data_IF_798364884262
#
_entry.id   IF_798364884262
#
_cell.length_a   1.000
_cell.length_b   1.000
_cell.length_c   1.000
_cell.angle_alpha   90.00
_cell.angle_beta   90.00
_cell.angle_gamma   90.00
#
_symmetry.space_group_name_H-M   'P 1'
#
loop_
_entity.id
_entity.type
_entity.pdbx_description
1 polymer ?
#
# COMPACT_ATOMS: atom_id res chain seq x y z
N UNK A 1 35.16 11.87 11.10
CA UNK A 1 33.97 12.19 11.23
C UNK A 1 32.69 11.58 10.21
N UNK A 2 32.94 11.20 8.98
CA UNK A 2 32.05 10.85 8.47
C UNK A 2 31.43 9.82 8.70
N UNK A 3 31.94 8.79 8.77
CA UNK A 3 31.72 7.69 9.39
C UNK A 3 30.40 6.92 10.56
N UNK A 4 30.91 8.31 11.39
CA UNK A 4 30.27 8.09 12.69
C UNK A 4 28.57 8.85 12.11
N UNK A 5 28.15 9.77 11.43
CA UNK A 5 27.03 10.45 10.76
C UNK A 5 26.33 9.66 9.90
N UNK A 6 27.15 8.98 8.97
CA UNK A 6 26.50 7.88 8.20
C UNK A 6 25.83 6.55 9.44
N UNK A 7 26.66 6.34 10.46
CA UNK A 7 25.76 5.22 11.53
C UNK A 7 24.81 5.86 12.41
N UNK A 8 25.02 7.56 12.32
CA UNK A 8 23.80 8.22 12.58
C UNK A 8 22.72 7.97 12.28
N UNK A 9 22.99 8.13 10.63
CA UNK A 9 21.61 8.32 9.76
C UNK A 9 20.45 7.14 10.02
N UNK A 10 21.55 6.02 9.39
CA UNK A 10 21.46 4.45 9.22
C UNK A 10 20.88 4.17 10.94
N UNK A 11 21.35 4.28 12.12
CA UNK A 11 20.52 4.09 13.11
C UNK A 11 19.14 4.77 13.53
N UNK A 12 18.92 6.33 13.07
CA UNK A 12 18.08 6.83 12.94
C UNK A 12 16.49 6.56 12.25
N UNK A 13 17.36 5.93 10.58
CA UNK A 13 16.02 5.54 10.12
C UNK A 13 15.80 3.68 10.65
N UNK A 14 16.80 3.13 11.60
CA UNK A 14 16.52 1.92 11.83
C UNK A 14 15.08 1.94 12.91
N UNK A 15 15.37 2.81 13.77
CA UNK A 15 14.87 3.33 14.76
C UNK A 15 13.44 3.90 14.37
N UNK A 16 13.45 5.27 13.39
CA UNK A 16 12.04 4.94 13.07
C UNK A 16 11.54 4.17 12.08
N UNK A 17 11.96 3.41 11.88
CA UNK A 17 11.04 1.58 11.06
C UNK A 17 10.60 0.80 12.33
N UNK A 18 11.48 0.43 13.55
CA UNK A 18 11.03 -0.06 14.47
C UNK A 18 9.72 0.53 15.67
N UNK A 19 9.87 2.21 15.15
CA UNK A 19 8.33 2.85 16.31
C UNK A 19 7.00 2.68 15.14
N UNK A 20 7.41 2.59 13.69
CA UNK A 20 6.38 1.99 12.52
C UNK A 20 5.86 0.86 12.98
N UNK A 21 6.84 0.23 12.82
CA UNK A 21 6.24 -1.78 13.22
C UNK A 21 5.59 -1.47 14.35
N UNK A 22 6.13 -1.25 15.51
CA UNK A 22 5.43 -1.33 17.08
C UNK A 22 4.28 -0.64 16.51
N UNK A 23 3.97 0.86 15.95
CA UNK A 23 2.52 1.58 15.41
C UNK A 23 1.60 0.39 14.62
N UNK A 24 2.31 0.04 13.63
CA UNK A 24 1.39 -0.51 13.07
C UNK A 24 0.68 -2.09 13.63
N UNK A 25 1.35 -2.30 14.93
CA UNK A 25 1.22 -3.67 15.33
C UNK A 25 0.26 -3.11 16.85
N UNK A 26 0.37 -1.93 16.93
CA UNK A 26 -0.79 -1.77 18.28
C UNK A 26 -1.77 -1.50 17.55
N UNK A 27 -1.98 -0.77 16.30
CA UNK A 27 -3.31 -0.71 15.44
C UNK A 27 -4.21 -1.48 15.22
N UNK A 28 -3.23 -2.91 14.79
CA UNK A 28 -4.10 -3.91 14.58
C UNK A 28 -4.49 -4.88 15.58
N UNK A 29 -3.91 -4.68 16.85
CA UNK A 29 -4.22 -4.72 18.04
C UNK A 29 -5.52 -4.50 18.53
N UNK A 30 -5.39 -3.42 18.55
CA UNK A 30 -6.64 -2.29 18.55
C UNK A 30 -7.75 -2.42 17.71
N UNK A 31 -8.02 -2.92 16.39
CA UNK A 31 -8.80 -2.64 15.90
C UNK A 31 -9.70 -4.59 15.96
N UNK A 32 -8.54 -5.58 15.65
CA UNK A 32 -9.16 -6.84 16.35
C UNK A 32 -9.69 -6.61 18.08
N UNK A 33 -8.84 -5.76 19.03
CA UNK A 33 -10.21 -6.06 20.20
C UNK A 33 -11.58 -5.14 19.91
N UNK A 34 -11.03 -4.08 19.21
CA UNK A 34 -13.09 -3.42 18.85
C UNK A 34 -13.81 -4.47 17.80
N UNK A 35 -12.86 -5.05 17.34
CA UNK A 35 -13.89 -6.43 16.73
C UNK A 35 -14.58 -7.04 17.18
N UNK A 36 -13.71 -8.04 18.46
CA UNK A 36 -13.96 -8.57 19.36
C UNK A 36 -15.09 -8.11 20.07
N UNK A 37 -14.91 -7.26 20.95
CA UNK A 37 -16.13 -6.45 21.65
C UNK A 37 -17.43 -6.05 20.83
N UNK A 38 -16.88 -5.63 19.48
CA UNK A 38 -18.19 -5.29 18.78
C UNK A 38 -19.49 -6.76 18.43
N UNK A 39 -18.34 -7.97 18.72
CA UNK A 39 -19.27 -9.39 18.01
C UNK A 39 -19.71 -10.06 19.20
N UNK A 40 -19.02 -9.59 20.45
CA UNK A 40 -19.20 -9.79 22.09
C UNK A 40 -21.26 -9.35 21.73
N UNK A 41 -20.89 -8.28 22.13
CA UNK A 41 -22.02 -7.39 22.03
C UNK A 41 -23.23 -7.55 21.21
N UNK A 42 -23.19 -8.13 20.01
CA UNK A 42 -23.74 -8.78 18.83
C UNK A 42 -24.85 -10.49 19.47
N UNK A 43 -23.92 -10.42 19.65
CA UNK A 43 -24.03 -12.09 20.19
C UNK A 43 -25.16 -12.14 21.11
N UNK A 44 -25.31 -11.47 22.06
CA UNK A 44 -26.33 -11.49 23.02
C UNK A 44 -27.66 -11.01 22.24
N UNK A 45 -27.52 -9.79 21.16
CA UNK A 45 -28.69 -9.20 20.52
C UNK A 45 -28.98 -10.35 19.75
N UNK A 46 -28.37 -10.94 18.85
CA UNK A 46 -28.95 -11.99 17.55
C UNK A 46 -29.46 -13.39 18.54
N UNK A 47 -29.34 -13.61 19.90
CA UNK A 47 -30.31 -15.18 20.91
C UNK A 47 -31.65 -14.56 20.92
N UNK A 48 -31.49 -13.07 21.45
CA UNK A 48 -32.51 -12.20 21.98
C UNK A 48 -33.85 -12.08 20.86
N UNK A 49 -33.15 -12.21 19.72
CA UNK A 49 -34.09 -11.75 18.22
C UNK A 49 -34.23 -13.82 17.77
N UNK A 50 -33.42 -14.30 17.77
CA UNK A 50 -33.86 -15.85 17.54
C UNK A 50 -34.76 -16.43 18.44
N UNK A 51 -34.45 -16.35 20.06
CA UNK A 51 -35.41 -16.49 20.60
C UNK A 51 -36.88 -16.12 21.08
N UNK A 52 -37.52 -14.36 20.54
CA UNK A 52 -38.52 -13.73 20.06
C UNK A 52 -39.47 -14.44 18.94
N UNK A 53 -37.92 -14.53 17.98
CA UNK A 53 -38.56 -15.06 16.35
C UNK A 53 -39.30 -16.51 16.36
N UNK A 54 -38.53 -17.30 17.00
CA UNK A 54 -38.96 -18.53 17.51
C UNK A 54 -39.81 -19.09 18.56
N UNK A 55 -40.24 -18.22 19.32
CA UNK A 55 -41.58 -18.14 20.19
C UNK A 55 -42.76 -17.23 19.25
N UNK A 56 -42.76 -16.67 18.51
CA UNK A 56 -43.62 -16.05 17.22
C UNK A 56 -44.08 -16.85 16.40
N UNK A 57 -43.51 -18.20 16.09
CA UNK A 57 -43.43 -18.95 14.79
C UNK A 57 -44.27 -20.70 15.65
N UNK A 58 -44.49 -20.36 16.56
CA UNK A 58 -45.93 -21.83 17.25
C UNK A 58 -46.79 -21.85 16.66
N UNK A 59 -47.56 -22.74 16.23
CA UNK A 59 -49.00 -23.10 15.77
C UNK A 59 -49.75 -22.29 16.58
N UNK A 60 -50.66 -21.17 16.38
CA UNK A 60 -51.71 -20.80 17.17
C UNK A 60 -52.98 -21.88 16.87
N UNK A 61 -53.58 -22.43 17.72
CA UNK A 61 -54.30 -23.20 17.65
C UNK A 61 -55.62 -22.24 17.55
N UNK A 62 -57.01 -23.00 17.21
CA UNK A 62 -57.96 -21.74 16.93
C UNK A 62 -59.00 -21.45 17.90
N UNK A 63 -58.68 -20.17 17.88
CA UNK A 63 -59.76 -19.47 18.62
C UNK A 63 -61.47 -20.16 19.12
N UNK A 64 -62.12 -20.10 20.21
CA UNK A 64 -63.17 -21.03 20.68
C UNK A 64 -64.14 -19.76 20.42
N UNK A 65 -65.54 -20.15 19.60
CA UNK A 65 -66.63 -19.54 19.40
C UNK A 65 -67.24 -19.09 20.93
N UNK A 66 -67.55 -18.31 21.40
CA UNK A 66 -68.42 -18.19 22.37
C UNK A 66 -70.08 -18.46 22.13
N UNK A 67 -71.10 -19.33 22.64
CA UNK A 67 -72.26 -19.50 22.11
C UNK A 67 -72.46 -19.00 23.79
N UNK A 68 -73.92 -18.12 23.40
CA UNK A 68 -75.25 -17.49 24.13
C UNK A 68 -75.68 -18.17 24.84
N UNK A 69 -75.95 -17.61 26.65
CA UNK A 69 -76.62 -18.56 27.47
C UNK A 69 -78.02 -18.57 27.48
N UNK A 70 -78.25 -20.04 27.75
CA UNK A 70 -79.97 -19.93 28.22
C UNK A 70 -80.24 -20.14 29.95
N UNK A 71 -81.73 -20.24 30.39
CA UNK A 71 -81.64 -19.98 31.99
C UNK A 71 -82.37 -21.29 32.15
N UNK A 72 -81.84 -21.63 33.44
CA UNK A 72 -82.24 -22.87 34.58
C UNK A 72 -83.42 -23.84 34.89
N UNK A 73 -82.76 -25.30 34.72
CA UNK A 73 -83.48 -25.54 35.77
C UNK A 73 -83.00 -27.26 36.88
N UNK A 74 -83.26 -27.18 37.40
CA UNK A 74 -82.59 -28.48 38.74
C UNK A 74 -84.32 -29.17 38.33
N UNK A 75 -83.91 -31.10 38.90
CA UNK A 75 -83.56 -31.25 39.81
C UNK A 75 -83.15 -32.86 39.12
N UNK A 76 -81.96 -33.81 39.64
CA UNK A 76 -82.07 -34.90 40.67
C UNK A 76 -81.82 -36.13 39.43
N UNK A 77 -81.58 -37.05 40.26
CA UNK A 77 -80.54 -38.43 40.41
C UNK A 77 -80.88 -39.29 39.74
N UNK A 78 -79.53 -40.21 39.40
CA UNK A 78 -79.23 -41.45 39.99
C UNK A 78 -77.66 -42.19 39.00
N UNK A 79 -77.29 -43.28 39.29
CA UNK A 79 -75.99 -43.16 38.66
C UNK A 79 -76.11 -44.89 38.20
N UNK A 80 -75.07 -45.57 37.24
CA UNK A 80 -74.56 -47.25 37.37
C UNK A 80 -73.20 -46.95 36.77
N UNK A 81 -72.88 -47.95 38.20
CA UNK A 81 -71.74 -48.90 38.13
C UNK A 81 -71.81 -49.83 36.96
N UNK A 82 -70.46 -50.18 36.46
CA UNK A 82 -70.36 -51.78 36.29
C UNK A 82 -68.67 -51.69 35.79
N UNK A 83 -68.15 -52.34 36.81
CA UNK A 83 -66.85 -52.64 36.69
C UNK A 83 -66.89 -54.09 36.64
N UNK A 84 -66.62 -55.16 36.62
CA UNK A 84 -64.80 -55.49 36.44
C UNK A 84 -64.59 -56.44 35.17
N UNK A 85 -63.35 -56.44 34.81
CA UNK A 85 -62.85 -57.67 34.71
C UNK A 85 -60.93 -57.43 34.22
N UNK A 86 -60.47 -58.02 35.73
CA UNK A 86 -58.83 -57.96 35.99
C UNK A 86 -58.71 -59.30 35.22
N UNK A 87 -57.00 -59.84 35.60
CA UNK A 87 -56.08 -59.78 34.49
C UNK A 87 -55.39 -60.97 34.53
N UNK A 88 -54.09 -61.26 34.21
CA UNK A 88 -53.19 -62.43 34.27
C UNK A 88 -51.75 -61.56 33.75
N UNK A 89 -51.05 -62.17 34.67
CA UNK A 89 -49.67 -61.39 34.76
C UNK A 89 -48.33 -62.46 34.11
N UNK A 90 -47.34 -62.54 34.05
CA UNK A 90 -45.87 -61.27 34.06
C UNK A 90 -44.89 -61.51 33.60
N UNK A 91 -43.81 -61.02 32.65
CA UNK A 91 -42.25 -61.01 32.75
C UNK A 91 -41.76 -62.10 32.31
N UNK A 92 -40.31 -61.75 32.26
CA UNK A 92 -39.51 -60.38 31.57
C UNK A 92 -38.24 -61.03 30.56
N UNK A 93 -37.77 -60.26 29.91
CA UNK A 93 -36.26 -60.03 29.56
C UNK A 93 -35.77 -59.46 28.45
N UNK A 94 -34.63 -58.42 29.21
CA UNK A 94 -34.13 -57.73 27.93
C UNK A 94 -33.22 -58.01 27.11
N UNK A 95 -32.97 -57.49 25.95
CA UNK A 95 -31.44 -57.23 25.20
C UNK A 95 -31.60 -57.07 24.07
N UNK A 96 -30.87 -56.03 23.30
CA UNK A 96 -30.51 -55.48 21.91
C UNK A 96 -29.10 -56.63 21.45
N UNK A 97 -28.63 -56.53 19.86
CA UNK A 97 -28.90 -54.92 19.34
C UNK A 97 -28.42 -55.25 17.54
N UNK A 98 -28.41 -54.22 17.00
CA UNK A 98 -27.97 -53.87 15.48
C UNK A 98 -28.69 -54.86 14.31
N UNK A 99 -28.81 -54.04 13.05
CA UNK A 99 -28.37 -54.53 11.61
C UNK A 99 -29.40 -54.12 11.19
N UNK A 100 -29.43 -52.92 10.32
CA UNK A 100 -31.04 -52.45 8.92
C UNK A 100 -29.73 -51.77 8.44
N UNK A 101 -29.31 -52.38 6.70
CA UNK A 101 -28.84 -52.14 5.98
C UNK A 101 -28.95 -50.54 4.84
N UNK A 102 -28.07 -49.65 4.96
CA UNK A 102 -27.67 -49.30 3.62
C UNK A 102 -28.97 -48.88 2.22
N UNK A 103 -28.93 -47.54 2.29
CA UNK A 103 -29.56 -46.94 1.22
C UNK A 103 -29.01 -45.54 1.39
N UNK A 104 -28.19 -45.59 0.36
CA UNK A 104 -27.17 -44.17 0.31
C UNK A 104 -27.95 -43.71 -1.16
N UNK A 105 -28.38 -42.73 -1.11
CA UNK A 105 -28.88 -41.54 -2.29
C UNK A 105 -27.44 -40.73 -3.09
N UNK A 106 -27.13 -40.94 -4.34
CA UNK A 106 -25.52 -40.44 -4.68
C UNK A 106 -26.44 -39.21 -4.62
N UNK A 107 -25.38 -38.25 -3.45
CA UNK A 107 -25.26 -36.82 -3.60
C UNK A 107 -23.69 -36.65 -4.13
N UNK A 108 -23.20 -35.00 -4.27
CA UNK A 108 -22.28 -35.19 -4.94
C UNK A 108 -21.19 -35.24 -3.59
N UNK A 109 -20.17 -35.36 -3.91
CA UNK A 109 -19.17 -35.42 -2.62
C UNK A 109 -18.76 -33.83 -2.74
N UNK A 110 -18.84 -33.12 -2.02
CA UNK A 110 -18.11 -32.03 -1.59
C UNK A 110 -16.68 -32.60 -1.19
N UNK A 111 -15.61 -32.10 -1.98
CA UNK A 111 -14.18 -32.29 -1.05
C UNK A 111 -14.09 -32.21 0.58
N UNK A 112 -14.10 -33.16 1.15
CA UNK A 112 -13.47 -32.97 2.11
C UNK A 112 -12.15 -32.41 2.55
N UNK A 113 -11.78 -31.44 3.22
CA UNK A 113 -10.52 -30.81 3.64
C UNK A 113 -10.04 -31.51 4.09
N UNK A 114 -8.87 -31.84 2.99
CA UNK A 114 -7.37 -32.28 3.56
C UNK A 114 -6.37 -31.98 3.16
N UNK A 115 -5.57 -31.25 4.28
CA UNK A 115 -4.49 -30.96 4.46
C UNK A 115 -3.27 -32.17 3.28
N UNK A 116 -3.57 -32.18 2.01
CA UNK A 116 -2.81 -32.86 1.43
C UNK A 116 -2.32 -31.76 0.78
N UNK A 117 -0.50 -31.50 0.85
CA UNK A 117 0.02 -30.02 -0.13
C UNK A 117 -0.40 -30.83 -1.37
N UNK A 118 -0.99 -30.36 -2.45
CA UNK A 118 -1.52 -30.67 -3.73
C UNK A 118 0.06 -31.23 -4.45
N UNK A 119 1.08 -31.31 -4.43
CA UNK A 119 1.90 -31.80 -5.28
C UNK A 119 1.70 -31.63 -6.59
N UNK A 120 0.55 -32.77 -7.10
CA UNK A 120 0.52 -32.84 -8.29
C UNK A 120 -0.07 -31.22 -9.09
N UNK A 121 -0.75 -30.46 -8.12
CA UNK A 121 -0.97 -29.19 -8.73
C UNK A 121 0.36 -28.06 -8.32
N UNK A 122 1.21 -28.36 -7.62
CA UNK A 122 2.68 -27.71 -7.45
C UNK A 122 2.87 -27.66 -8.79
N UNK A 123 3.59 -29.29 -9.22
CA UNK A 123 4.54 -30.23 -9.90
C UNK A 123 4.32 -30.46 -11.28
N UNK A 124 2.91 -30.45 -11.52
CA UNK A 124 2.28 -30.80 -12.45
C UNK A 124 1.50 -29.32 -13.44
N UNK A 125 0.96 -28.20 -12.49
CA UNK A 125 0.71 -26.96 -13.22
C UNK A 125 1.31 -25.63 -13.38
N UNK A 126 2.14 -25.45 -11.89
CA UNK A 126 2.45 -24.28 -11.44
C UNK A 126 4.28 -24.62 -12.35
N UNK A 127 4.80 -25.64 -11.92
CA UNK A 127 5.81 -25.69 -11.71
C UNK A 127 6.94 -25.54 -13.47
N UNK A 128 5.84 -25.90 -15.20
CA UNK A 128 6.23 -25.78 -15.76
C UNK A 128 5.96 -24.30 -16.51
N UNK A 129 4.90 -23.10 -15.75
CA UNK A 129 4.60 -22.08 -15.99
C UNK A 129 6.11 -21.40 -15.62
N UNK A 130 6.13 -21.74 -14.42
CA UNK A 130 7.34 -20.74 -13.65
C UNK A 130 8.64 -21.15 -14.22
N UNK A 131 9.00 -22.38 -14.25
CA UNK A 131 10.21 -23.06 -15.11
C UNK A 131 10.34 -22.47 -16.49
N UNK A 132 8.86 -22.54 -17.39
CA UNK A 132 8.85 -21.95 -18.39
C UNK A 132 9.37 -20.49 -18.62
N UNK A 133 8.74 -19.43 -17.64
CA UNK A 133 8.69 -18.26 -17.56
C UNK A 133 10.62 -17.60 -16.85
N UNK A 134 10.87 -18.65 -16.09
CA UNK A 134 12.23 -18.22 -16.15
C UNK A 134 13.35 -18.49 -17.19
N UNK A 135 13.21 -19.51 -17.98
CA UNK A 135 13.46 -19.93 -19.18
C UNK A 135 14.01 -19.34 -20.13
N UNK A 136 12.66 -18.62 -20.33
CA UNK A 136 12.42 -17.30 -21.09
C UNK A 136 12.50 -16.17 -21.02
N UNK A 137 12.35 -15.93 -19.39
CA UNK A 137 13.63 -14.63 -19.07
C UNK A 137 15.10 -14.79 -18.85
N UNK A 138 15.50 -15.85 -19.06
CA UNK A 138 17.16 -16.30 -19.29
C UNK A 138 17.52 -15.84 -20.77
N UNK A 139 16.56 -17.03 -21.48
CA UNK A 139 16.96 -16.96 -23.12
C UNK A 139 16.55 -15.35 -23.57
N UNK A 140 15.89 -14.49 -22.81
CA UNK A 140 15.69 -13.14 -23.09
C UNK A 140 17.26 -12.10 -23.18
N UNK A 141 17.38 -12.68 -21.59
CA UNK A 141 18.57 -11.76 -21.36
C UNK A 141 19.94 -12.57 -22.41
N UNK A 142 19.99 -13.42 -22.62
CA UNK A 142 20.90 -14.01 -23.39
C UNK A 142 20.83 -13.67 -24.78
N UNK A 143 19.94 -13.74 -25.26
CA UNK A 143 19.45 -12.90 -26.74
C UNK A 143 19.62 -11.42 -26.66
N UNK A 144 19.26 -10.77 -25.60
CA UNK A 144 19.79 -9.09 -26.24
C UNK A 144 21.43 -9.16 -25.84
N UNK A 145 22.50 -9.75 -24.86
CA UNK A 145 23.73 -9.84 -24.86
C UNK A 145 24.58 -10.36 -26.13
N UNK A 146 23.84 -11.49 -26.68
CA UNK A 146 24.14 -11.94 -28.61
C UNK A 146 24.44 -10.95 -29.22
N UNK A 147 23.24 -10.22 -29.20
CA UNK A 147 22.55 -9.06 -30.36
C UNK A 147 23.25 -7.52 -30.02
N UNK A 148 23.83 -7.40 -28.63
CA UNK A 148 25.21 -6.71 -28.43
C UNK A 148 26.14 -7.06 -28.93
N UNK A 149 27.10 -8.24 -28.32
CA UNK A 149 27.78 -9.12 -28.89
C UNK A 149 28.32 -9.13 -30.25
N UNK A 150 27.53 -9.56 -31.38
CA UNK A 150 27.13 -9.48 -32.89
C UNK A 150 26.69 -8.02 -33.33
N UNK A 151 27.24 -7.03 -32.60
CA UNK A 151 27.08 -5.51 -32.54
C UNK A 151 25.92 -4.88 -33.49
N UNK A 152 24.95 -5.79 -33.90
CA UNK A 152 23.37 -5.38 -34.21
C UNK A 152 22.30 -4.72 -33.20
N UNK A 153 23.04 -4.52 -32.01
CA UNK A 153 22.06 -2.96 -31.12
C UNK A 153 23.56 -2.11 -30.80
N UNK A 154 23.74 -1.44 -31.20
CA UNK A 154 24.87 -0.15 -31.35
C UNK A 154 23.92 0.44 -29.88
N UNK A 155 25.08 0.98 -28.77
CA UNK A 155 24.48 1.98 -27.96
C UNK A 155 23.32 3.05 -28.31
N UNK A 156 23.23 3.87 -29.13
CA UNK A 156 22.15 4.26 -29.46
C UNK A 156 20.91 3.77 -30.22
N UNK A 157 20.46 2.49 -30.48
CA UNK A 157 19.66 1.70 -30.99
C UNK A 157 19.21 1.42 -29.25
N UNK A 158 19.83 0.96 -28.66
CA UNK A 158 19.55 0.24 -27.06
C UNK A 158 18.90 1.29 -26.56
N UNK A 159 18.59 3.03 -26.52
CA UNK A 159 18.46 3.98 -26.11
C UNK A 159 17.32 4.03 -26.77
N UNK A 160 17.23 4.19 -28.24
CA UNK A 160 15.84 4.66 -28.73
C UNK A 160 15.01 3.48 -28.58
N UNK A 161 15.44 2.56 -28.63
CA UNK A 161 14.20 1.34 -28.10
C UNK A 161 13.89 1.01 -26.09
N UNK A 162 14.60 1.79 -26.27
CA UNK A 162 13.93 1.45 -24.45
C UNK A 162 13.26 2.81 -24.26
N UNK A 163 13.15 4.09 -24.73
CA UNK A 163 12.53 5.29 -25.01
C UNK A 163 10.96 4.60 -25.34
N UNK A 164 11.18 3.97 -26.69
CA UNK A 164 10.04 3.43 -27.56
C UNK A 164 9.53 2.78 -26.59
N UNK A 165 10.15 1.49 -25.63
CA UNK A 165 9.52 0.74 -25.08
C UNK A 165 8.53 0.99 -24.02
N UNK A 166 9.64 2.40 -23.07
CA UNK A 166 8.74 2.87 -22.03
C UNK A 166 7.67 3.84 -22.24
N UNK A 167 7.84 4.40 -23.70
CA UNK A 167 6.49 5.01 -23.78
C UNK A 167 5.49 4.37 -24.06
N UNK A 168 5.58 3.17 -25.02
CA UNK A 168 4.61 1.94 -25.31
C UNK A 168 4.36 1.45 -24.07
N UNK A 169 4.69 1.35 -23.05
CA UNK A 169 4.17 0.76 -21.58
C UNK A 169 3.05 1.83 -21.28
N UNK A 170 3.56 3.01 -20.82
CA UNK A 170 3.00 4.34 -20.67
C UNK A 170 1.70 4.22 -21.64
N UNK A 171 1.59 4.23 -22.71
CA UNK A 171 0.26 4.18 -24.38
C UNK A 171 -0.66 3.26 -23.48
N UNK A 172 0.30 1.79 -23.46
CA UNK A 172 -0.87 0.14 -23.21
C UNK A 172 -1.46 0.83 -21.63
N UNK A 173 -0.61 1.35 -20.46
CA UNK A 173 -1.31 1.59 -19.50
C UNK A 173 -2.40 2.70 -19.85
N UNK A 174 -2.40 3.83 -20.42
CA UNK A 174 -3.27 4.79 -20.82
C UNK A 174 -4.58 4.15 -21.14
N UNK A 175 -3.85 2.97 -22.19
CA UNK A 175 -5.00 2.45 -23.10
C UNK A 175 -5.99 1.63 -21.92
N UNK A 176 -5.55 0.56 -21.49
CA UNK A 176 -5.44 -0.30 -20.26
C UNK A 176 -6.87 1.02 -19.49
N UNK A 177 -6.47 1.83 -18.86
CA UNK A 177 -7.57 2.99 -18.19
C UNK A 177 -8.43 3.01 -18.91
N UNK A 178 -8.47 3.53 -20.12
CA UNK A 178 -9.65 3.44 -21.44
C UNK A 178 -10.65 2.37 -21.41
N UNK A 179 -9.97 1.24 -21.19
CA UNK A 179 -10.81 0.28 -21.57
C UNK A 179 -10.77 -0.94 -19.79
N UNK A 180 -10.86 0.06 -18.37
CA UNK A 180 -11.56 0.02 -17.45
C UNK A 180 -12.55 -1.21 -17.25
N UNK A 181 -13.40 -0.97 -18.13
CA UNK A 181 -15.17 -1.90 -17.93
C UNK A 181 -14.68 -2.98 -18.42
N UNK A 182 -13.93 -3.49 -19.29
CA UNK A 182 -12.98 -4.61 -19.58
C UNK A 182 -11.84 -5.33 -18.70
N UNK A 183 -11.38 -4.54 -17.98
CA UNK A 183 -10.03 -5.17 -17.47
C UNK A 183 -10.44 -4.82 -16.07
N UNK A 184 -10.72 -6.04 -15.40
CA UNK A 184 -11.32 -6.38 -13.96
C UNK A 184 -10.10 -5.73 -13.02
N UNK A 185 -8.88 -5.58 -12.91
CA UNK A 185 -7.95 -5.68 -11.65
C UNK A 185 -7.09 -3.95 -12.36
N UNK A 186 -6.88 -3.18 -11.15
CA UNK A 186 -6.36 -2.11 -10.98
C UNK A 186 -4.84 -2.46 -11.51
N UNK A 187 -4.28 -2.95 -10.83
CA UNK A 187 -3.09 -3.47 -10.87
C UNK A 187 -2.48 -3.65 -12.26
N UNK A 188 -2.93 -3.83 -13.02
CA UNK A 188 -2.01 -4.30 -14.25
C UNK A 188 -1.97 -2.84 -15.21
N UNK A 189 -3.00 -1.47 -14.88
CA UNK A 189 -2.58 -0.38 -15.23
C UNK A 189 -1.27 0.37 -14.90
N UNK A 190 -1.23 -0.45 -13.50
CA UNK A 190 -0.64 0.29 -12.24
C UNK A 190 0.93 -0.22 -12.58
N UNK A 191 1.15 -1.32 -12.90
CA UNK A 191 2.13 -2.05 -13.40
C UNK A 191 2.92 -1.59 -14.86
N UNK A 192 2.30 -1.83 -15.75
CA UNK A 192 2.31 -0.66 -16.68
C UNK A 192 2.76 0.45 -16.64
N UNK A 193 2.40 1.39 -16.15
CA UNK A 193 2.62 3.10 -15.96
C UNK A 193 3.90 3.22 -14.99
N UNK A 194 4.35 2.09 -13.96
CA UNK A 194 5.46 1.66 -12.89
C UNK A 194 6.87 1.81 -13.90
N UNK A 195 5.94 0.15 -15.00
CA UNK A 195 7.41 -0.46 -15.73
C UNK A 195 7.39 0.82 -16.61
N UNK A 196 6.44 1.37 -16.99
CA UNK A 196 6.80 2.60 -18.74
C UNK A 196 7.88 3.54 -17.99
N UNK A 197 7.57 4.49 -15.96
CA UNK A 197 8.38 5.40 -16.06
C UNK A 197 9.37 4.45 -15.20
N UNK A 198 9.98 2.95 -14.83
CA UNK A 198 11.18 2.67 -14.63
C UNK A 198 12.01 2.70 -15.53
N UNK A 199 11.51 2.30 -17.35
CA UNK A 199 12.10 1.92 -18.24
C UNK A 199 12.06 3.28 -19.09
N UNK A 200 11.99 4.60 -18.62
CA UNK A 200 12.49 6.05 -18.90
C UNK A 200 13.09 6.59 -18.23
N UNK A 201 13.34 6.27 -16.86
CA UNK A 201 14.69 6.88 -16.16
C UNK A 201 16.09 6.39 -16.63
N UNK A 202 15.66 4.57 -16.80
CA UNK A 202 16.67 3.55 -17.34
C UNK A 202 17.06 4.42 -18.46
N UNK A 203 16.62 4.82 -19.66
CA UNK A 203 16.66 5.26 -20.61
C UNK A 203 17.56 6.14 -20.70
N UNK A 204 16.97 7.48 -19.71
CA UNK A 204 17.98 8.96 -19.84
C UNK A 204 19.44 8.19 -18.96
N UNK A 205 19.37 7.48 -17.92
CA UNK A 205 20.59 7.19 -17.05
C UNK A 205 21.49 6.43 -18.55
N UNK A 206 21.11 5.58 -18.89
CA UNK A 206 22.08 4.76 -20.31
C UNK A 206 22.38 5.94 -21.68
N UNK A 207 21.51 6.90 -21.55
CA UNK A 207 21.32 7.78 -22.64
C UNK A 207 23.15 8.77 -22.30
N UNK A 208 22.55 9.48 -21.13
CA UNK A 208 23.58 10.55 -20.53
C UNK A 208 24.68 9.64 -20.03
N UNK A 209 24.80 8.81 -18.79
CA UNK A 209 25.49 8.50 -17.86
C UNK A 209 26.42 7.26 -18.63
N UNK A 210 25.63 6.46 -19.52
CA UNK A 210 26.59 5.03 -19.35
C UNK A 210 26.95 4.91 -20.49
N UNK A 211 26.56 6.01 -21.97
CA UNK A 211 26.69 5.75 -23.33
C UNK A 211 27.02 7.59 -23.67
N UNK A 212 26.85 8.03 -22.79
CA UNK A 212 27.56 9.63 -22.94
C UNK A 212 27.03 10.20 -24.58
N UNK A 213 25.71 9.49 -25.09
CA UNK A 213 25.01 9.94 -25.91
C UNK A 213 24.31 11.02 -26.10
N UNK A 214 23.65 11.70 -24.99
CA UNK A 214 23.62 13.40 -24.25
C UNK A 214 24.28 13.81 -23.41
N UNK A 215 24.81 15.00 -23.45
CA UNK A 215 25.27 16.06 -21.96
C UNK A 215 24.52 15.79 -20.99
N UNK A 216 25.02 15.91 -19.55
CA UNK A 216 24.62 15.79 -18.49
C UNK A 216 23.33 16.95 -18.28
N UNK A 217 23.37 17.98 -18.65
CA UNK A 217 22.50 18.49 -18.79
C UNK A 217 20.90 17.94 -19.46
N UNK A 218 20.97 17.73 -20.35
CA UNK A 218 19.74 17.32 -20.99
C UNK A 218 19.25 15.70 -20.64
N UNK A 219 20.31 15.16 -20.14
CA UNK A 219 20.07 13.95 -19.17
C UNK A 219 19.54 14.24 -17.95
N UNK A 220 19.91 15.19 -17.07
CA UNK A 220 19.07 15.49 -15.93
C UNK A 220 18.24 16.06 -16.05
N UNK A 221 17.80 17.31 -16.74
CA UNK A 221 16.06 17.78 -17.96
C UNK A 221 15.27 16.64 -17.97
N UNK A 222 15.70 15.63 -18.41
CA UNK A 222 15.44 14.22 -19.10
C UNK A 222 14.54 13.45 -17.98
N UNK A 223 15.51 13.33 -16.94
CA UNK A 223 15.03 12.45 -15.72
C UNK A 223 13.98 13.13 -14.51
N UNK A 224 14.43 14.72 -14.66
CA UNK A 224 13.45 15.72 -14.12
C UNK A 224 11.85 15.66 -14.76
N UNK A 225 11.96 15.79 -16.11
CA UNK A 225 10.78 15.71 -17.07
C UNK A 225 9.89 14.34 -16.77
N UNK A 226 10.74 12.77 -16.73
CA UNK A 226 9.94 11.84 -15.85
C UNK A 226 9.53 11.70 -14.56
N UNK A 227 10.28 12.41 -13.55
CA UNK A 227 9.95 12.89 -13.06
C UNK A 227 8.31 13.86 -12.67
N UNK A 228 8.48 14.86 -13.37
CA UNK A 228 7.05 15.72 -13.27
C UNK A 228 6.31 14.77 -14.12
N UNK A 229 6.02 13.35 -14.94
CA UNK A 229 5.63 12.33 -15.52
C UNK A 229 4.71 11.84 -14.80
N UNK A 230 5.39 10.92 -13.55
CA UNK A 230 5.79 10.39 -12.86
C UNK A 230 4.50 11.05 -11.42
N UNK A 231 4.67 12.14 -11.28
CA UNK A 231 3.85 12.88 -10.20
C UNK A 231 2.59 13.11 -10.81
N UNK A 232 2.60 13.37 -12.34
CA UNK A 232 1.36 13.94 -12.73
C UNK A 232 0.75 12.76 -13.30
N UNK A 233 1.30 11.51 -13.65
CA UNK A 233 0.64 9.82 -13.64
C UNK A 233 0.26 9.71 -12.78
N UNK A 234 0.82 10.12 -11.73
CA UNK A 234 0.20 9.08 -9.87
C UNK A 234 -1.15 9.78 -9.91
N UNK A 235 -1.95 10.55 -10.27
CA UNK A 235 -3.39 10.96 -9.95
C UNK A 235 -4.16 10.35 -10.79
N UNK A 236 -3.83 9.46 -12.01
CA UNK A 236 -4.48 8.72 -12.89
C UNK A 236 -3.86 7.23 -12.65
N UNK A 237 -3.04 6.70 -12.07
CA UNK A 237 -3.13 5.22 -11.87
C UNK A 237 -2.58 4.86 -10.30
N UNK A 238 -2.75 5.85 -9.45
CA UNK A 238 -2.55 6.28 -7.95
C UNK A 238 -1.15 5.86 -7.92
N UNK A 239 -0.73 5.30 -6.57
CA UNK A 239 0.41 4.93 -5.89
C UNK A 239 1.49 4.58 -6.27
N UNK A 240 1.57 3.86 -6.97
CA UNK A 240 3.36 3.06 -7.36
C UNK A 240 4.31 3.72 -8.20
N UNK A 241 3.01 4.88 -9.12
CA UNK A 241 3.94 5.83 -10.18
C UNK A 241 4.71 6.88 -9.25
N UNK A 242 3.76 7.10 -8.05
CA UNK A 242 4.41 8.46 -7.75
C UNK A 242 5.40 7.95 -6.62
N UNK A 243 5.65 6.75 -5.83
CA UNK A 243 6.37 6.00 -5.25
C UNK A 243 7.44 5.54 -6.31
N UNK A 244 7.77 5.40 -7.68
CA UNK A 244 8.80 5.80 -8.55
C UNK A 244 9.30 6.92 -8.89
N UNK A 245 8.10 7.79 -8.41
CA UNK A 245 8.85 9.16 -8.93
C UNK A 245 9.68 9.80 -7.23
N UNK A 246 9.12 9.58 -6.39
CA UNK A 246 10.46 9.61 -5.53
C UNK A 246 11.22 9.27 -5.57
N UNK A 247 11.47 7.77 -5.60
CA UNK A 247 13.09 7.46 -5.94
C UNK A 247 13.73 7.81 -6.93
N UNK A 248 13.01 7.64 -8.19
CA UNK A 248 13.81 8.21 -9.49
C UNK A 248 13.64 9.66 -9.24
N UNK A 249 13.04 10.58 -8.64
CA UNK A 249 13.30 12.14 -8.11
C UNK A 249 14.57 12.40 -7.97
N UNK A 250 14.82 11.82 -6.42
CA UNK A 250 15.64 11.44 -5.62
C UNK A 250 16.78 11.18 -6.00
N UNK A 251 17.41 9.95 -6.76
CA UNK A 251 18.08 9.03 -7.50
C UNK A 251 18.60 10.03 -8.75
N UNK A 252 18.19 10.83 -9.24
CA UNK A 252 18.62 11.07 -10.84
C UNK A 252 19.32 12.78 -10.39
N UNK A 253 20.24 12.74 -9.39
CA UNK A 253 21.11 13.77 -9.28
C UNK A 253 22.50 13.26 -9.02
N UNK A 254 22.10 11.72 -8.15
CA UNK A 254 23.53 10.93 -8.22
C UNK A 254 23.44 9.87 -9.51
N UNK A 255 22.79 9.92 -10.59
CA UNK A 255 23.11 8.92 -11.54
C UNK A 255 23.63 9.78 -12.92
N UNK A 256 23.52 11.12 -12.61
CA UNK A 256 23.75 12.29 -13.40
C UNK A 256 24.94 12.46 -12.71
N UNK A 257 26.33 12.41 -12.78
CA UNK A 257 27.56 13.00 -12.60
C UNK A 257 27.51 14.46 -12.98
N UNK A 258 27.18 15.21 -12.09
CA UNK A 258 27.03 16.65 -11.81
C UNK A 258 28.57 17.25 -12.14
N UNK A 259 29.22 16.63 -13.68
CA UNK A 259 30.18 17.90 -13.52
C UNK A 259 30.06 19.07 -13.91
N UNK A 260 28.95 19.82 -14.01
CA UNK A 260 28.82 21.64 -13.26
C UNK A 260 28.14 21.25 -11.86
N UNK A 261 29.23 21.39 -10.95
CA UNK A 261 28.50 21.85 -9.60
C UNK A 261 28.17 22.54 -9.19
N UNK A 262 26.65 23.33 -9.88
CA UNK A 262 26.00 24.01 -9.88
C UNK A 262 24.54 23.74 -8.70
N UNK A 263 25.25 23.77 -7.82
CA UNK A 263 24.33 24.01 -6.26
C UNK A 263 23.22 24.85 -6.58
N UNK A 264 23.16 25.55 -7.24
CA UNK A 264 22.20 26.49 -7.35
C UNK A 264 20.75 25.95 -8.25
N UNK A 265 20.94 25.21 -9.25
CA UNK A 265 20.13 24.52 -10.15
C UNK A 265 19.84 22.86 -9.20
N UNK A 266 20.75 22.41 -8.74
CA UNK A 266 20.24 21.37 -8.14
C UNK A 266 19.21 21.93 -7.01
N UNK A 267 19.85 22.51 -5.82
CA UNK A 267 19.02 22.64 -4.87
C UNK A 267 17.13 23.78 -5.33
N UNK A 268 17.12 24.32 -6.83
CA UNK A 268 16.28 24.37 -7.45
C UNK A 268 15.33 23.28 -7.69
N UNK A 269 15.96 22.42 -8.21
CA UNK A 269 15.37 21.04 -8.92
C UNK A 269 14.28 20.27 -7.59
N UNK A 270 15.61 20.34 -6.93
CA UNK A 270 15.14 19.37 -5.63
C UNK A 270 13.95 20.24 -4.87
N UNK A 271 13.81 21.14 -4.61
CA UNK A 271 12.85 22.05 -4.11
C UNK A 271 11.66 21.83 -4.56
N UNK A 272 11.54 21.91 -6.10
CA UNK A 272 10.73 21.57 -7.25
C UNK A 272 9.69 20.11 -6.91
N UNK A 273 11.28 19.08 -6.82
CA UNK A 273 10.15 17.97 -7.00
C UNK A 273 9.80 17.30 -5.22
N UNK A 274 10.67 17.95 -4.52
CA UNK A 274 10.08 17.89 -3.31
C UNK A 274 8.85 18.47 -2.65
N UNK A 275 8.25 19.47 -3.33
CA UNK A 275 7.45 20.47 -3.55
C UNK A 275 6.01 19.48 -4.15
N UNK A 276 6.12 19.29 -5.41
CA UNK A 276 5.56 18.50 -6.33
C UNK A 276 5.25 17.22 -5.67
N UNK A 277 6.22 16.39 -4.88
CA UNK A 277 5.39 15.22 -3.68
C UNK A 277 5.10 15.42 -2.67
N UNK A 278 5.58 16.54 -2.20
CA UNK A 278 4.87 16.75 -0.91
C UNK A 278 2.61 17.28 -0.98
N UNK A 279 2.87 17.88 -2.07
CA UNK A 279 1.63 18.39 -2.39
C UNK A 279 0.82 17.00 -2.98
N UNK A 280 1.40 15.83 -4.17
CA UNK A 280 0.84 14.82 -4.67
C UNK A 280 0.44 14.39 -3.44
N UNK A 281 1.20 14.07 -2.05
CA UNK A 281 1.02 13.19 -1.08
C UNK A 281 -0.40 13.75 0.10
N UNK A 282 -0.38 15.16 0.17
CA UNK A 282 -1.35 15.95 0.56
C UNK A 282 -2.69 15.24 0.13
N UNK A 283 -2.87 15.65 -1.23
CA UNK A 283 -3.73 15.45 -2.52
C UNK A 283 -4.18 14.26 -2.37
N UNK A 284 -3.41 13.33 -2.45
CA UNK A 284 -4.00 11.40 -2.89
C UNK A 284 -4.29 11.28 -0.98
N UNK A 285 -4.19 11.95 -0.07
CA UNK A 285 -4.28 11.39 1.62
C UNK A 285 -3.53 10.62 1.81
N UNK A 286 -2.57 10.49 1.40
CA UNK A 286 -1.41 9.48 1.91
C UNK A 286 0.04 10.77 2.31
N UNK A 287 -0.42 10.48 3.56
CA UNK A 287 0.56 12.02 4.55
C UNK A 287 2.06 11.21 4.28
N UNK A 288 2.01 9.69 4.70
CA UNK A 288 3.66 9.07 4.68
C UNK A 288 4.25 9.41 3.67
N UNK A 289 3.70 9.85 2.00
CA UNK A 289 4.57 10.28 0.93
C UNK A 289 4.86 11.36 0.99
N UNK A 290 4.41 12.42 1.71
CA UNK A 290 4.87 14.10 2.22
C UNK A 290 5.77 13.80 2.60
N UNK A 291 5.97 12.92 4.02
CA UNK A 291 6.60 12.75 4.74
C UNK A 291 7.88 12.51 4.26
N UNK A 292 7.87 11.39 3.48
CA UNK A 292 9.39 10.78 2.61
C UNK A 292 9.80 11.93 1.47
N UNK A 293 9.21 12.70 0.97
CA UNK A 293 9.75 13.24 0.63
C UNK A 293 10.32 14.34 0.58
N UNK A 294 9.87 14.93 2.37
CA UNK A 294 10.62 16.00 3.11
C UNK A 294 11.68 15.51 3.76
N UNK A 295 11.63 14.10 3.84
CA UNK A 295 12.63 13.45 5.04
C UNK A 295 13.79 13.24 3.99
N UNK A 296 13.66 13.11 2.51
CA UNK A 296 14.28 12.86 1.42
C UNK A 296 15.09 14.06 0.61
N UNK A 297 14.70 15.24 0.79
CA UNK A 297 15.06 16.50 0.87
C UNK A 297 15.89 17.03 1.67
N UNK A 298 15.54 16.70 2.99
CA UNK A 298 16.24 17.39 4.19
C UNK A 298 17.61 16.25 4.80
N UNK A 299 17.44 15.29 4.03
CA UNK A 299 18.76 14.10 3.65
C UNK A 299 19.87 14.58 3.10
N UNK A 300 19.18 15.49 1.44
CA UNK A 300 19.79 15.45 0.64
C UNK A 300 20.07 17.13 1.05
N UNK A 301 20.07 17.88 1.49
CA UNK A 301 20.43 19.16 2.14
C UNK A 301 21.90 19.18 3.45
N UNK A 302 21.85 17.98 3.83
CA UNK A 302 23.01 17.22 4.47
C UNK A 302 23.74 16.98 3.72
N UNK A 303 23.73 15.66 2.23
CA UNK A 303 24.70 15.58 1.84
C UNK A 303 25.29 16.89 1.05
N UNK A 304 24.62 17.74 0.42
CA UNK A 304 25.03 19.01 0.04
C UNK A 304 26.25 19.73 1.22
N UNK A 305 25.52 20.10 2.14
CA UNK A 305 26.55 19.94 3.04
C UNK A 305 27.96 19.67 3.45
N UNK A 306 27.63 18.22 3.47
CA UNK A 306 29.32 17.36 3.51
C UNK A 306 29.77 17.99 2.03
N UNK A 307 28.92 17.59 1.04
CA UNK A 307 30.13 18.04 -0.07
C UNK A 307 30.86 19.13 -0.38
N UNK A 308 31.03 19.61 0.69
CA UNK A 308 31.61 21.67 0.65
C UNK A 308 31.23 22.72 0.20
N UNK A 309 30.28 22.99 0.60
CA UNK A 309 29.54 24.43 -0.22
C UNK A 309 30.69 25.21 -0.15
N UNK A 310 31.46 25.96 -1.34
CA UNK A 310 32.69 27.13 -0.65
C UNK A 310 32.30 28.28 -1.35
N UNK A 311 30.94 28.75 -2.15
CA UNK A 311 30.43 29.52 -2.86
C UNK A 311 29.89 30.35 -2.43
N UNK A 312 29.53 31.59 -2.16
CA UNK A 312 28.42 32.71 -1.33
C UNK A 312 27.24 32.50 -2.10
N UNK A 313 26.88 32.36 -3.42
CA UNK A 313 25.87 31.61 -4.47
C UNK A 313 25.89 30.51 -4.39
N UNK A 314 25.90 29.42 -3.22
CA UNK A 314 25.85 28.28 -3.19
C UNK A 314 24.89 28.24 -1.50
N UNK A 315 25.90 28.74 -0.83
CA UNK A 315 25.38 29.19 0.50
C UNK A 315 23.79 29.80 0.29
N UNK A 316 23.65 30.60 -0.44
CA UNK A 316 22.41 30.96 -0.54
C UNK A 316 21.65 30.35 -1.39
N UNK A 317 21.82 29.57 -2.00
CA UNK A 317 21.18 28.77 -2.61
C UNK A 317 20.26 27.53 -1.63
N UNK A 318 21.61 26.98 -0.81
CA UNK A 318 20.84 25.82 0.09
C UNK A 318 20.32 27.14 1.53
N UNK A 319 20.57 27.75 1.60
CA UNK A 319 19.45 28.57 2.93
C UNK A 319 18.38 28.88 2.09
N UNK A 320 17.60 29.06 0.84
CA UNK A 320 16.86 29.28 0.50
C UNK A 320 15.80 27.98 0.69
N UNK A 321 17.08 27.02 0.17
CA UNK A 321 16.04 25.45 0.10
C UNK A 321 15.72 25.23 1.48
N UNK A 322 16.78 24.80 2.38
CA UNK A 322 16.58 25.05 3.92
C UNK A 322 14.91 25.66 4.22
N UNK A 323 15.13 26.48 3.67
CA UNK A 323 13.59 27.98 4.52
C UNK A 323 12.02 27.42 3.43
N UNK A 324 12.35 26.76 2.34
CA UNK A 324 11.54 26.22 1.30
C UNK A 324 11.22 25.53 2.22
N UNK A 325 11.65 24.19 2.11
CA UNK A 325 11.37 22.52 2.78
C UNK A 325 11.17 22.94 4.81
N UNK A 326 11.78 23.76 5.26
CA UNK A 326 11.76 23.76 6.66
C UNK A 326 10.31 24.48 7.13
N UNK A 327 9.62 25.85 6.61
CA UNK A 327 9.01 26.73 6.52
C UNK A 327 7.51 26.61 5.67
N UNK A 328 8.43 27.25 4.31
CA UNK A 328 6.95 27.26 3.33
C UNK A 328 6.37 26.12 2.88
N UNK A 329 6.46 25.15 2.89
CA UNK A 329 6.44 23.78 2.41
C UNK A 329 5.55 23.25 3.50
N UNK A 330 5.70 22.82 5.10
CA UNK A 330 4.73 22.78 6.00
C UNK A 330 3.78 23.47 6.43
N UNK A 331 4.42 24.79 6.08
CA UNK A 331 3.30 26.30 6.07
C UNK A 331 1.64 25.90 5.14
N UNK A 332 2.21 25.40 4.00
CA UNK A 332 1.58 25.34 2.68
C UNK A 332 0.53 23.96 2.95
N UNK A 333 1.01 22.86 3.96
CA UNK A 333 0.32 21.87 3.93
C UNK A 333 -0.66 22.20 5.33
N UNK A 334 -0.43 23.11 6.10
CA UNK A 334 -1.29 23.16 7.30
C UNK A 334 -2.49 24.14 6.88
N UNK A 335 -2.35 24.65 5.91
CA UNK A 335 -3.87 25.21 5.72
C UNK A 335 -5.18 24.35 5.43
N UNK A 336 -4.96 23.06 5.79
CA UNK A 336 -5.70 21.96 6.08
C UNK A 336 -5.81 20.85 7.24
N UNK A 337 -5.43 21.51 8.02
CA UNK A 337 -5.65 20.96 9.27
C UNK A 337 -4.47 20.62 10.08
N UNK A 338 -4.36 21.02 11.47
CA UNK A 338 -3.46 21.57 12.38
C UNK A 338 -2.15 20.73 12.67
N UNK A 339 -1.13 21.16 13.39
CA UNK A 339 0.03 21.05 13.59
C UNK A 339 0.19 19.47 13.46
N UNK A 340 0.85 18.95 12.61
CA UNK A 340 1.21 17.41 12.88
C UNK A 340 2.90 17.14 13.33
N UNK A 341 2.88 16.49 14.69
CA UNK A 341 4.52 15.93 15.15
C UNK A 341 5.11 16.11 14.06
N UNK A 342 5.26 15.60 12.77
CA UNK A 342 6.69 15.46 11.88
C UNK A 342 6.57 16.69 11.34
N UNK A 343 6.02 17.49 10.81
CA UNK A 343 6.56 18.98 10.59
C UNK A 343 6.95 20.19 11.05
N UNK A 344 6.51 20.02 12.51
CA UNK A 344 7.54 20.43 13.66
C UNK A 344 9.05 19.61 13.67
N UNK A 345 9.04 18.43 13.76
CA UNK A 345 10.28 17.72 13.55
C UNK A 345 10.64 18.60 12.57
N UNK A 346 10.58 18.61 10.96
CA UNK A 346 11.01 19.33 9.70
C UNK A 346 11.40 20.21 9.74
N UNK A 347 10.83 21.08 10.62
CA UNK A 347 11.13 22.53 10.67
C UNK A 347 12.11 22.56 11.87
N UNK A 348 12.49 22.00 12.79
CA UNK A 348 13.22 21.68 13.69
C UNK A 348 14.39 21.00 13.46
N UNK A 349 14.64 20.33 12.26
CA UNK A 349 15.59 19.57 11.87
C UNK A 349 16.46 20.38 10.49
N UNK A 350 15.47 21.31 10.05
CA UNK A 350 15.63 22.72 9.08
C UNK A 350 16.92 23.67 9.52
N UNK A 351 16.06 23.77 10.83
CA UNK A 351 16.23 24.75 11.87
C UNK A 351 17.91 24.69 12.14
N UNK A 352 18.17 23.25 12.37
CA UNK A 352 19.39 22.70 12.78
C UNK A 352 20.32 22.72 11.98
N UNK A 353 20.00 22.40 10.66
CA UNK A 353 20.46 22.04 9.38
C UNK A 353 21.29 23.89 9.17
N UNK A 354 20.47 24.93 9.57
CA UNK A 354 20.50 26.28 8.93
C UNK A 354 21.91 26.84 10.08
N UNK A 355 21.76 26.52 11.36
CA UNK A 355 22.32 26.63 12.26
C UNK A 355 23.87 26.11 12.19
N UNK A 356 24.03 25.05 11.99
CA UNK A 356 25.37 24.35 11.41
C UNK A 356 25.64 25.07 10.40
N UNK A 357 25.26 25.40 9.56
CA UNK A 357 25.38 25.75 8.08
C UNK A 357 26.19 27.47 8.68
N UNK A 358 25.68 27.99 9.48
CA UNK A 358 26.04 29.19 9.95
C UNK A 358 27.55 29.16 10.65
N UNK A 359 27.27 28.47 11.76
CA UNK A 359 28.67 28.23 12.62
C UNK A 359 29.57 27.91 11.44
N UNK A 360 29.96 27.33 10.47
CA UNK A 360 31.03 26.78 9.80
C UNK A 360 31.05 27.84 8.60
N UNK A 361 30.16 28.55 8.06
CA UNK A 361 30.16 29.52 7.41
C UNK A 361 30.89 30.97 8.09
N UNK A 362 31.60 31.00 9.00
CA UNK A 362 32.40 31.76 9.82
C UNK A 362 31.47 33.61 9.86
N UNK A 363 30.59 33.63 10.52
CA UNK A 363 29.55 34.73 10.75
C UNK A 363 29.74 36.08 9.60
N UNK A 364 29.83 35.66 8.35
CA UNK A 364 29.92 36.20 6.96
C UNK A 364 28.64 37.40 7.48
N UNK A 365 28.32 38.58 7.53
CA UNK A 365 27.35 39.81 7.70
C UNK A 365 25.87 39.13 6.62
N UNK A 366 25.91 38.55 5.57
CA UNK A 366 24.99 38.02 4.76
C UNK A 366 23.79 37.18 5.28
N UNK A 367 24.63 36.64 6.66
CA UNK A 367 23.42 35.20 7.43
C UNK A 367 22.51 35.64 8.41
N UNK A 368 22.71 37.03 8.93
CA UNK A 368 21.41 37.80 9.24
C UNK A 368 20.70 38.33 8.61
N UNK A 369 20.54 38.22 7.29
CA UNK A 369 19.42 38.56 6.96
C UNK A 369 17.89 37.32 6.70
N UNK A 370 18.14 36.38 7.22
CA UNK A 370 17.19 35.07 6.82
C UNK A 370 16.74 34.83 8.24
N UNK A 371 17.33 35.32 9.47
CA UNK A 371 16.99 34.91 10.70
C UNK A 371 15.97 35.78 11.60
N UNK A 372 14.90 37.33 10.69
CA UNK A 372 14.35 37.61 10.95
C UNK A 372 12.87 36.88 10.32
#
# INVERSE_FOLDING_TARGET
MGIFITLLIVGLIGAAWLRIDRLQQRVSRLSLELENLRDALRAPEQDDIHQIRAAAEAPSAPWAKQAPMPPASVPGPAPSESRPSEPAAPEPVASAPIAAAALDEALPEAPAGGFTFDFEDIFGRRLPIWGGGFALAIAGIFLVRFSIEAGLLTPPVRVAMSFVFGLGLLAAAEAAFRLDARLADPRVRQALAGAGLATLYGAFYLAGTTYGLIGAGPAFLGLGGVTIAAIGLSFRFGLPSAVIGLVGGFAAPLLVESDSGNVPLLSFYLALITGGLTWTGARQRQRWMSYAALAAGLGWGVLMMVAGVSSTSDLAALGIYLVVLGAVLPAFLQSRGGPTLPQLAAGGIATLQMAVMVSDAGFAPLTWGFTC
#
